data_IF_201531539958
#
_entry.id   IF_201531539958
#
_cell.length_a   1.000
_cell.length_b   1.000
_cell.length_c   1.000
_cell.angle_alpha   90.00
_cell.angle_beta   90.00
_cell.angle_gamma   90.00
#
_symmetry.space_group_name_H-M   'P 1'
#
loop_
_entity.id
_entity.type
_entity.pdbx_description
1 polymer ?
#
# COMPACT_ATOMS: atom_id res chain seq x y z
N UNK A 1 10.93 -30.39 2.34
CA UNK A 1 11.88 -29.87 0.83
C UNK A 1 11.04 -28.63 0.82
N UNK A 2 12.17 -27.54 1.22
CA UNK A 2 12.08 -26.35 1.01
C UNK A 2 11.57 -25.88 -0.54
N UNK A 3 9.96 -25.70 -0.70
CA UNK A 3 9.47 -25.11 -1.90
C UNK A 3 9.96 -23.85 -2.04
N UNK A 4 11.11 -23.62 -2.83
CA UNK A 4 11.61 -22.69 -3.62
C UNK A 4 10.10 -21.99 -4.82
N UNK A 5 9.72 -21.10 -3.89
CA UNK A 5 8.35 -20.62 -4.78
C UNK A 5 9.24 -19.49 -5.62
N UNK A 6 8.80 -19.65 -7.09
CA UNK A 6 9.31 -18.75 -7.81
C UNK A 6 9.96 -17.15 -7.62
N UNK A 7 10.82 -16.22 -7.15
CA UNK A 7 10.98 -15.15 -6.43
C UNK A 7 10.43 -14.42 -8.05
N UNK A 8 9.14 -14.14 -8.39
CA UNK A 8 9.02 -13.10 -9.32
C UNK A 8 9.54 -11.94 -9.09
N UNK A 9 10.56 -11.24 -9.64
CA UNK A 9 11.28 -10.13 -10.27
C UNK A 9 10.77 -9.07 -9.94
N UNK A 10 9.25 -9.16 -10.10
CA UNK A 10 8.48 -7.83 -10.55
C UNK A 10 7.31 -7.43 -8.73
N UNK A 11 7.46 -8.58 -8.58
CA UNK A 11 6.29 -8.45 -7.50
C UNK A 11 6.61 -7.29 -5.86
N UNK A 12 6.35 -6.49 -5.87
CA UNK A 12 6.35 -5.16 -5.28
C UNK A 12 5.60 -5.78 -3.90
N UNK A 13 6.89 -6.14 -2.62
CA UNK A 13 6.04 -6.32 -1.66
C UNK A 13 5.74 -4.81 -0.27
N UNK A 14 5.03 -4.89 0.24
CA UNK A 14 5.33 -3.78 1.35
C UNK A 14 5.55 -3.91 2.51
N UNK A 15 6.72 -3.70 2.50
CA UNK A 15 7.33 -3.79 3.69
C UNK A 15 7.87 -2.74 5.00
N UNK A 16 6.84 -1.30 4.59
CA UNK A 16 6.11 -0.59 5.75
C UNK A 16 5.49 0.48 5.47
N UNK A 17 3.95 0.99 6.03
CA UNK A 17 3.28 2.02 5.77
C UNK A 17 2.98 2.81 7.05
N UNK A 18 3.05 3.97 6.52
CA UNK A 18 3.22 5.13 7.33
C UNK A 18 1.90 5.85 7.17
N UNK A 19 0.60 6.01 8.23
CA UNK A 19 -0.92 7.42 7.83
C UNK A 19 -0.46 8.89 8.65
N UNK A 20 -0.40 9.27 7.64
CA UNK A 20 -0.26 11.29 7.36
C UNK A 20 -1.58 11.75 7.38
N UNK A 21 -1.51 13.04 7.19
CA UNK A 21 -2.51 13.50 7.48
C UNK A 21 -3.08 13.68 5.68
N UNK A 22 -2.32 13.34 5.00
CA UNK A 22 -2.85 13.51 3.46
C UNK A 22 -3.14 12.25 2.67
N UNK A 23 -2.69 11.24 3.68
CA UNK A 23 -3.13 9.74 3.03
C UNK A 23 -2.11 8.90 4.14
N UNK A 24 -2.13 7.45 2.97
CA UNK A 24 -1.41 6.07 3.80
C UNK A 24 -0.16 6.53 2.59
N UNK A 25 0.79 6.07 3.43
CA UNK A 25 2.56 6.28 2.37
C UNK A 25 3.12 5.15 2.38
N UNK A 26 2.52 4.34 1.48
CA UNK A 26 3.55 2.57 1.29
C UNK A 26 4.61 2.43 0.92
N UNK A 27 5.40 1.82 1.68
CA UNK A 27 6.54 1.43 1.29
C UNK A 27 7.04 0.12 0.46
N UNK A 28 7.28 -0.01 -0.95
CA UNK A 28 7.60 -1.54 -1.42
C UNK A 28 8.83 -1.96 -1.56
N UNK A 29 9.02 -2.77 -1.23
CA UNK A 29 10.34 -3.45 -2.13
C UNK A 29 10.06 -4.42 -3.06
N UNK A 30 10.97 -4.54 -4.16
CA UNK A 30 10.81 -5.95 -4.94
C UNK A 30 12.11 -6.77 -4.02
N UNK A 31 11.92 -7.74 -4.85
CA UNK A 31 12.88 -8.94 -4.76
C UNK A 31 14.67 -8.41 -5.46
N UNK A 32 14.36 -8.11 -6.72
CA UNK A 32 15.04 -7.86 -7.24
C UNK A 32 16.04 -6.26 -6.31
N UNK A 33 15.56 -5.77 -5.73
CA UNK A 33 16.16 -5.34 -4.72
C UNK A 33 15.40 -3.36 -4.83
N UNK A 34 14.48 -3.24 -6.15
CA UNK A 34 13.87 -1.94 -6.59
C UNK A 34 13.20 -1.28 -5.81
N UNK A 35 12.76 -0.09 -5.47
CA UNK A 35 12.06 0.73 -4.19
C UNK A 35 10.76 1.31 -5.59
N UNK A 36 9.72 1.54 -4.57
CA UNK A 36 8.78 2.28 -5.28
C UNK A 36 7.93 2.64 -3.56
N UNK A 37 7.42 3.93 -3.95
CA UNK A 37 6.90 4.27 -2.72
C UNK A 37 5.53 4.99 -3.64
N UNK A 38 4.30 4.25 -2.80
CA UNK A 38 2.91 4.62 -3.04
C UNK A 38 2.40 5.23 -1.97
N UNK A 39 1.26 6.37 -2.74
CA UNK A 39 1.12 7.49 -2.10
C UNK A 39 -0.73 7.37 -2.34
N UNK A 40 -1.66 6.94 -1.31
CA UNK A 40 -2.79 6.90 -1.45
C UNK A 40 -3.04 7.49 -0.90
N UNK A 41 -4.17 8.93 -1.58
CA UNK A 41 -4.72 10.12 -1.29
C UNK A 41 -6.36 9.63 -0.73
N UNK A 42 -6.25 9.95 0.29
CA UNK A 42 -7.46 9.37 1.32
C UNK A 42 -8.31 10.76 0.40
N UNK A 43 -9.26 10.04 -0.45
CA UNK A 43 -10.32 10.94 -0.53
C UNK A 43 -11.09 10.84 0.33
N UNK A 44 -11.19 11.79 1.03
CA UNK A 44 -12.31 11.56 1.82
C UNK A 44 -13.70 12.18 1.64
N UNK A 45 -13.84 10.94 1.09
CA UNK A 45 -15.49 10.63 0.63
C UNK A 45 -15.87 10.68 2.09
N UNK A 46 -16.18 11.64 2.80
CA UNK A 46 -17.16 11.98 3.77
C UNK A 46 -18.73 11.49 3.16
N UNK A 47 -19.04 10.15 3.18
CA UNK A 47 -20.43 9.67 2.97
C UNK A 47 -21.27 10.97 4.00
N UNK A 48 -21.86 11.32 2.87
CA UNK A 48 -23.11 12.40 3.87
C UNK A 48 -23.77 11.52 4.37
N UNK A 49 -23.88 11.32 6.07
CA UNK A 49 -25.00 10.63 6.50
C UNK A 49 -26.36 11.37 6.34
N UNK A 50 -27.10 10.02 5.72
CA UNK A 50 -28.49 10.35 5.56
C UNK A 50 -28.99 10.92 6.56
N UNK A 51 -29.31 12.10 6.89
CA UNK A 51 -30.13 12.67 8.89
C UNK A 51 -31.25 12.30 8.18
N UNK A 52 -31.89 11.03 9.65
CA UNK A 52 -33.22 10.52 9.31
C UNK A 52 -33.34 11.95 10.31
N UNK A 53 -34.72 12.25 10.20
CA UNK A 53 -35.86 13.01 10.48
C UNK A 53 -36.85 12.06 11.42
#
# INVERSE_FOLDING_TARGET
MHSREPHDPLALTVVSSHRTSEGLVSYLRCACGAWEVRTGHLVACASPRPRHD
#
